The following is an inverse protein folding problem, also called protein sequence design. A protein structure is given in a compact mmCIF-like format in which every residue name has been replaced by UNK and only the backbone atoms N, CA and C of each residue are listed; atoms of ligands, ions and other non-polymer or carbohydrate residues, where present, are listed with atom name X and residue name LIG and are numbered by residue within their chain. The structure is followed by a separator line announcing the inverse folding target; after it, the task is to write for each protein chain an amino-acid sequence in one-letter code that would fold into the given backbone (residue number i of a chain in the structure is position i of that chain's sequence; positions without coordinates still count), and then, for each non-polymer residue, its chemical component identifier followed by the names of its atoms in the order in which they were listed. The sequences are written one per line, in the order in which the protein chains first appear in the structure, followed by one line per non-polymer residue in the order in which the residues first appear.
data_IF_898448558632
#
_entry.id   IF_898448558632
#
_cell.length_a   1.000
_cell.length_b   1.000
_cell.length_c   1.000
_cell.angle_alpha   90.00
_cell.angle_beta   90.00
_cell.angle_gamma   90.00
#
_symmetry.space_group_name_H-M   'P 1'
#
loop_
_entity.id
_entity.type
_entity.pdbx_description
1 polymer ?
#
# COMPACT_ATOMS: atom_id res chain seq x y z
N UNK A 1 2.20 -0.13 1.75
CA UNK A 1 1.89 -0.82 1.08
C UNK A 1 1.86 -2.30 1.80
N UNK A 2 0.13 -3.01 1.60
CA UNK A 2 -0.19 -4.09 2.89
C UNK A 2 -0.85 -5.06 1.54
N UNK A 3 -0.71 -5.37 1.34
CA UNK A 3 -1.99 -6.00 -0.32
C UNK A 3 -1.83 -7.04 -0.48
N UNK A 4 -3.23 -7.59 -0.69
CA UNK A 4 -3.27 -9.21 -0.71
C UNK A 4 -3.31 -9.43 -2.34
N UNK A 5 -2.06 -10.30 -1.96
CA UNK A 5 -1.70 -11.38 -4.05
C UNK A 5 -1.72 -9.92 -4.99
N UNK A 6 -2.48 -10.88 -6.18
CA UNK A 6 -2.01 -9.70 -7.37
C UNK A 6 -2.77 -8.56 -7.02
N UNK A 7 -3.61 -8.55 -6.09
CA UNK A 7 -4.03 -6.40 -6.10
C UNK A 7 -2.52 -5.48 -5.94
N UNK A 8 -1.57 -5.86 -5.41
CA UNK A 8 -0.55 -5.53 -4.87
C UNK A 8 -0.16 -4.85 -6.71
N UNK A 9 -0.34 -5.00 -7.30
CA UNK A 9 0.28 -4.53 -8.58
C UNK A 9 -0.23 -3.13 -9.02
N UNK A 10 -1.61 -2.95 -8.41
CA UNK A 10 -2.07 -1.33 -8.50
C UNK A 10 -1.71 -1.04 -7.31
N UNK A 11 -2.21 -0.97 -6.29
CA UNK A 11 -1.74 -0.22 -5.09
C UNK A 11 -0.14 0.01 -5.07
N UNK A 12 0.82 -0.47 -5.53
CA UNK A 12 2.29 -0.68 -6.01
C UNK A 12 1.95 0.59 -6.73
N UNK A 13 1.02 1.52 -7.67
CA UNK A 13 1.10 2.56 -8.24
C UNK A 13 1.04 3.75 -7.65
N UNK A 14 0.44 3.61 -6.32
CA UNK A 14 0.01 4.73 -5.64
C UNK A 14 1.22 5.39 -4.65
N UNK A 15 1.92 3.95 -4.82
CA UNK A 15 3.14 4.61 -3.59
C UNK A 15 4.08 5.23 -4.76
N UNK A 16 4.43 4.73 -6.38
CA UNK A 16 4.82 5.67 -7.26
C UNK A 16 4.38 6.77 -7.61
N UNK A 17 3.55 6.83 -7.63
CA UNK A 17 2.78 8.06 -7.51
C UNK A 17 3.14 9.35 -6.81
N UNK A 18 2.72 8.92 -5.37
CA UNK A 18 3.47 9.57 -4.34
C UNK A 18 4.83 9.96 -4.38
N UNK A 19 5.77 9.10 -4.72
CA UNK A 19 7.16 9.26 -4.97
C UNK A 19 7.32 10.12 -6.16
N UNK A 20 6.81 9.50 -7.34
CA UNK A 20 7.36 10.78 -8.45
C UNK A 20 6.67 12.19 -8.14
N UNK A 21 5.32 12.17 -7.62
CA UNK A 21 5.01 13.60 -7.02
C UNK A 21 5.94 14.41 -6.26
N UNK A 22 6.44 13.78 -5.52
CA UNK A 22 7.35 14.40 -4.57
C UNK A 22 8.82 13.41 -4.12
N UNK A 23 9.46 13.88 -4.74
CA UNK A 23 10.75 12.99 -4.86
C UNK A 23 11.69 13.12 -3.69
N UNK A 24 11.80 14.23 -3.27
CA UNK A 24 12.83 14.74 -2.36
C UNK A 24 12.15 15.02 -0.90
N UNK A 25 10.60 14.11 -0.60
CA UNK A 25 9.95 14.04 0.34
C UNK A 25 10.69 13.33 0.95
N UNK A 26 10.37 13.66 2.63
CA UNK A 26 11.75 12.71 3.54
C UNK A 26 9.77 11.30 4.04
N UNK A 27 9.70 10.62 3.20
CA UNK A 27 8.97 9.49 2.98
C UNK A 27 9.35 8.07 3.54
N UNK A 28 9.58 7.31 4.03
CA UNK A 28 9.55 6.00 4.44
C UNK A 28 8.47 5.14 3.67
N UNK A 29 8.98 4.26 2.76
CA UNK A 29 8.05 3.42 2.05
C UNK A 29 8.09 1.69 2.18
N UNK A 30 7.01 1.28 2.95
CA UNK A 30 6.95 -0.10 3.56
C UNK A 30 6.02 -1.26 2.57
N UNK A 31 6.60 -2.38 1.79
CA UNK A 31 5.65 -2.78 1.57
C UNK A 31 5.97 -4.45 1.53
N UNK A 32 4.84 -5.01 1.60
CA UNK A 32 4.53 -6.57 2.06
C UNK A 32 5.40 -7.11 0.61
N UNK A 33 6.43 -6.87 0.11
CA UNK A 33 6.81 -8.07 -1.09
C UNK A 33 7.70 -8.91 -1.17
N UNK A 34 7.58 -9.75 0.24
CA UNK A 34 8.99 -10.60 0.64
C UNK A 34 8.76 -11.44 -0.42
N UNK A 35 10.27 -12.60 -0.90
CA UNK A 35 9.44 -13.88 -1.54
C UNK A 35 9.00 -14.94 -0.95
N UNK A 36 8.32 -14.49 -0.07
CA UNK A 36 7.94 -15.39 1.01
C UNK A 36 6.48 -16.70 0.14
N UNK A 37 6.17 -17.70 0.38
CA UNK A 37 4.77 -17.95 0.23
C UNK A 37 5.08 -19.00 -1.25
N UNK A 38 3.57 -18.90 -1.70
CA UNK A 38 3.35 -20.20 -2.96
C UNK A 38 4.32 -19.39 -4.06
N UNK A 39 5.09 -19.70 -4.96
CA UNK A 39 5.12 -19.88 -6.23
C UNK A 39 5.15 -18.74 -7.17
N UNK A 40 3.51 -18.78 -7.25
CA UNK A 40 3.14 -17.09 -7.92
C UNK A 40 3.32 -15.91 -7.05
N UNK A 41 2.86 -16.28 -5.67
CA UNK A 41 3.03 -14.65 -5.09
C UNK A 41 4.56 -14.39 -4.86
N UNK A 42 5.67 -15.29 -4.22
CA UNK A 42 7.02 -14.40 -4.79
C UNK A 42 7.26 -14.05 -6.20
N UNK A 43 6.70 -14.99 -7.14
CA UNK A 43 7.15 -14.32 -8.68
C UNK A 43 6.46 -13.12 -8.86
N UNK A 44 5.08 -12.61 -7.98
CA UNK A 44 4.75 -10.77 -8.28
C UNK A 44 5.33 -10.51 -6.82
N UNK A 45 5.50 -11.05 -6.07
CA UNK A 45 6.54 -9.88 -5.39
C UNK A 45 7.86 -9.46 -6.01
N UNK A 46 8.29 -9.97 -6.56
CA UNK A 46 9.29 -10.21 -6.83
C UNK A 46 9.24 -9.15 -8.61
N UNK A 47 8.33 -9.59 -9.42
CA UNK A 47 7.92 -8.44 -10.06
C UNK A 47 7.39 -6.92 -10.14
N UNK A 48 6.87 -6.96 -9.30
CA UNK A 48 6.13 -5.54 -8.36
C UNK A 48 7.59 -4.89 -8.10
N UNK A 49 8.69 -5.61 -7.09
CA UNK A 49 9.44 -5.12 -6.32
C UNK A 49 10.64 -4.34 -7.40
N UNK A 50 10.99 -5.42 -8.37
CA UNK A 50 11.73 -5.22 -9.31
C UNK A 50 11.22 -3.69 -10.75
N UNK A 51 10.60 -3.37 -10.67
CA UNK A 51 9.65 -2.43 -11.30
C UNK A 51 9.52 -1.50 -10.41
N UNK A 52 9.13 -1.34 -9.31
CA UNK A 52 9.27 -0.46 -8.09
C UNK A 52 11.02 0.25 -7.86
N UNK A 53 12.04 -0.84 -8.46
CA UNK A 53 13.36 -0.16 -8.40
C UNK A 53 13.80 0.38 -9.64
N UNK A 54 12.86 -0.14 -10.94
CA UNK A 54 13.34 0.56 -12.01
C UNK A 54 13.16 1.60 -11.90
N UNK A 55 12.12 2.13 -11.48
CA UNK A 55 11.75 3.32 -11.22
C UNK A 55 11.66 4.15 -10.14
N UNK A 56 13.09 4.49 -9.10
CA UNK A 56 13.80 4.97 -8.25
C UNK A 56 13.31 4.70 -7.09
N UNK A 57 11.94 3.43 -7.16
CA UNK A 57 11.52 3.45 -5.32
C UNK A 57 11.95 2.14 -4.78
N UNK A 58 12.58 2.39 -3.71
CA UNK A 58 12.75 0.72 -2.80
C UNK A 58 11.98 0.69 -1.87
N UNK A 59 11.11 0.02 -1.54
CA UNK A 59 10.51 0.67 -0.26
C UNK A 59 11.10 -0.82 1.15
N UNK A 60 10.97 -0.48 2.11
CA UNK A 60 11.40 -1.36 3.14
C UNK A 60 10.34 -2.58 3.20
N UNK A 61 10.78 -3.63 3.07
CA UNK A 61 10.29 -4.87 3.48
C UNK A 61 9.28 -5.53 4.39
N UNK A 62 8.36 -5.62 5.01
CA UNK A 62 7.31 -5.99 5.83
C UNK A 62 6.49 -7.37 5.30
N UNK A 63 6.95 -8.40 5.18
CA UNK A 63 5.79 -9.38 5.11
C UNK A 63 5.76 -9.99 3.74
N UNK A 64 4.88 -10.98 3.44
CA UNK A 64 4.89 -11.35 2.38
C UNK A 64 3.77 -11.03 1.52
N UNK A 65 2.85 -11.22 0.26
CA UNK A 65 1.82 -10.76 -0.12
C UNK A 65 0.50 -11.92 0.25
N UNK A 66 0.99 -12.98 0.91
CA UNK A 66 -0.02 -13.64 1.52
C UNK A 66 -0.52 -13.52 3.25
N UNK A 67 0.47 -12.55 3.70
CA UNK A 67 0.96 -12.20 5.43
C UNK A 67 0.19 -10.76 5.75
N UNK A 68 -0.88 -10.88 4.58
CA UNK A 68 -1.51 -9.37 4.79
C UNK A 68 -2.47 -9.28 6.37
N UNK A 69 -2.66 -10.16 6.52
CA UNK A 69 -4.07 -10.24 7.75
C UNK A 69 -3.01 -10.31 8.73
N UNK A 70 -1.65 -10.64 8.96
CA UNK A 70 -0.69 -10.64 10.10
C UNK A 70 -0.10 -9.72 10.43
N UNK A 71 0.50 -8.97 8.96
CA UNK A 71 1.43 -7.97 8.94
C UNK A 71 1.00 -6.73 9.78
N UNK A 72 -0.04 -6.85 11.22
CA UNK A 72 -1.00 -5.31 10.68
C UNK A 72 -0.01 -5.34 12.13
N UNK A 73 0.42 -5.93 13.05
CA UNK A 73 0.63 -5.37 14.65
C UNK A 73 2.37 -4.71 14.32
N UNK A 74 3.55 -5.56 13.30
CA UNK A 74 4.41 -4.98 12.36
C UNK A 74 4.60 -3.88 11.80
N UNK A 75 3.62 -3.75 11.02
CA UNK A 75 3.31 -2.35 9.81
C UNK A 75 3.45 -1.12 11.53
N UNK A 76 2.62 -1.55 12.09
CA UNK A 76 1.56 -0.66 13.34
C UNK A 76 3.08 0.00 14.11
N UNK A 77 4.08 -1.00 14.54
CA UNK A 77 4.86 -0.83 15.65
C UNK A 77 6.24 -0.04 14.79
N UNK A 78 6.15 0.02 13.06
CA UNK A 78 6.94 0.50 12.41
C UNK A 78 6.51 1.54 12.08
N UNK A 79 4.99 2.29 12.19
CA UNK A 79 4.40 3.51 12.06
C UNK A 79 5.08 4.63 13.25
N UNK A 80 4.57 3.59 14.46
CA UNK A 80 4.83 4.53 15.58
C UNK A 80 6.34 4.76 16.04
N UNK A 81 7.33 3.92 15.70
CA UNK A 81 8.96 3.87 15.87
C UNK A 81 9.67 5.36 14.95
N UNK A 82 8.90 5.35 13.70
CA UNK A 82 9.27 6.77 13.25
C UNK A 82 8.36 7.91 13.35
N UNK A 83 7.02 8.11 14.11
CA UNK A 83 6.63 8.95 14.45
C UNK A 83 6.03 10.28 13.63
N UNK A 84 5.49 9.61 11.97
CA UNK A 84 5.95 10.50 11.05
C UNK A 84 4.25 11.52 11.42
N UNK A 85 4.43 12.46 10.49
CA UNK A 85 3.21 13.53 10.32
C UNK A 85 1.74 12.98 9.79
N UNK A 86 2.04 11.71 9.12
CA UNK A 86 0.83 11.17 8.78
C UNK A 86 1.49 9.69 8.23
N UNK A 87 0.38 8.98 7.97
CA UNK A 87 0.07 7.51 7.31
C UNK A 87 -0.88 6.95 5.90
N UNK A 88 0.15 7.02 5.00
CA UNK A 88 -0.32 6.77 3.81
C UNK A 88 -0.37 5.27 3.32
N UNK A 89 -2.05 4.81 3.17
CA UNK A 89 -2.01 2.85 3.82
C UNK A 89 -2.90 2.28 2.62
N UNK A 90 -1.81 1.91 1.83
CA UNK A 90 -2.58 1.21 0.55
C UNK A 90 -2.77 -0.17 0.98
N UNK A 91 -3.79 -0.69 0.46
CA UNK A 91 -4.36 -2.21 0.30
C UNK A 91 -5.59 -2.68 1.62
N UNK A 92 -4.55 -3.23 2.35
CA UNK A 92 -5.70 -4.02 3.80
C UNK A 92 -5.54 -2.86 5.42
N UNK A 93 -5.82 -1.67 4.74
CA UNK A 93 -5.66 -0.71 5.87
C UNK A 93 -6.19 -1.10 7.66
N UNK A 94 -7.14 -1.89 7.34
CA UNK A 94 -7.66 -2.58 8.89
C UNK A 94 -7.33 -3.19 9.18
N UNK A 95 -6.06 -4.10 8.55
CA UNK A 95 -5.55 -5.25 9.49
C UNK A 95 -4.34 -3.93 10.43
N UNK A 96 -3.99 -3.07 10.53
CA UNK A 96 -3.37 -2.38 11.46
C UNK A 96 -4.33 -1.75 12.57
N UNK A 97 -3.92 -2.30 13.77
CA UNK A 97 -5.20 -1.92 15.09
C UNK A 97 -4.80 -0.35 15.11
N UNK A 98 -5.88 0.56 14.97
CA UNK A 98 -5.91 2.11 15.34
C UNK A 98 -5.28 2.29 16.28
N UNK A 99 -4.97 1.84 17.37
CA UNK A 99 -3.83 2.77 18.29
C UNK A 99 -2.73 2.89 18.17
N UNK A 100 -2.04 1.66 16.78
CA UNK A 100 -1.11 2.24 16.45
C UNK A 100 -0.79 3.50 15.54
N UNK A 101 -2.72 4.14 15.38
CA UNK A 101 -2.45 5.09 13.80
C UNK A 101 -3.03 6.79 14.95
N UNK A 102 -3.47 6.21 16.43
CA UNK A 102 -3.77 7.60 16.99
C UNK A 102 -3.00 8.57 16.64
N UNK A 103 -3.72 9.64 16.78
CA UNK A 103 -2.84 11.33 16.38
C UNK A 103 -2.22 11.21 15.27
N UNK A 104 -2.41 10.51 14.55
CA UNK A 104 -1.79 10.85 12.97
C UNK A 104 -2.76 10.83 12.05
N UNK A 105 -2.67 11.96 11.00
CA UNK A 105 -3.51 12.20 9.68
C UNK A 105 -3.20 10.62 8.85
N UNK A 106 -4.24 9.94 9.05
CA UNK A 106 -4.32 8.27 8.16
C UNK A 106 -5.23 8.32 7.27
N UNK A 107 -4.63 8.32 5.74
CA UNK A 107 -5.00 8.32 4.75
C UNK A 107 -5.00 7.00 4.52
N UNK A 108 -6.03 6.06 3.92
CA UNK A 108 -6.34 5.04 3.58
C UNK A 108 -6.78 4.64 1.93
N UNK A 109 -6.31 3.73 1.19
CA UNK A 109 -6.81 3.56 0.05
C UNK A 109 -6.91 1.68 0.40
N UNK A 110 -8.16 1.62 -0.42
CA UNK A 110 -8.67 0.19 -0.40
C UNK A 110 -9.38 -0.07 -1.48
N UNK A 111 -9.82 -1.53 -1.24
CA UNK A 111 -10.60 -1.57 -2.64
C UNK A 111 -11.99 -2.37 -2.84
N UNK A 112 -12.29 -1.86 -1.16
CA UNK A 112 -13.85 -2.59 -0.63
C UNK A 112 -14.64 -1.20 -0.46
N UNK A 113 -15.49 -0.90 -1.07
CA UNK A 113 -16.60 -0.22 -0.47
C UNK A 113 -17.20 0.36 1.09
N UNK A 114 -17.71 -1.06 1.11
CA UNK A 114 -18.10 -1.60 2.35
C UNK A 114 -16.98 -1.77 3.54
N UNK A 115 -15.12 -1.33 3.41
CA UNK A 115 -14.56 -0.37 4.32
C UNK A 115 -14.37 0.40 5.03
N UNK A 116 -15.27 1.37 3.69
CA UNK A 116 -14.77 3.26 4.35
C UNK A 116 -15.88 3.27 5.23
N UNK A 117 -17.02 2.76 5.87
CA UNK A 117 -17.19 3.14 7.09
C UNK A 117 -16.71 2.75 8.45
N UNK A 118 -16.33 1.56 8.22
CA UNK A 118 -15.70 0.88 9.09
C UNK A 118 -14.25 1.71 9.52
N UNK A 119 -13.25 1.72 8.69
CA UNK A 119 -12.03 2.76 8.52
C UNK A 119 -11.82 4.03 9.32
N UNK A 120 -13.48 5.02 8.96
CA UNK A 120 -13.54 6.32 9.47
C UNK A 120 -13.97 5.49 10.90
N UNK A 121 -14.65 4.85 11.09
CA UNK A 121 -14.91 4.84 12.78
C UNK A 121 -13.86 4.24 13.23
N UNK A 122 -12.65 3.54 12.75
CA UNK A 122 -11.08 3.54 13.08
C UNK A 122 -10.20 4.78 13.35
N UNK A 123 -10.95 6.13 13.05
CA UNK A 123 -10.28 7.30 12.97
C UNK A 123 -9.01 7.43 11.82
N UNK A 124 -9.59 6.80 10.31
CA UNK A 124 -8.68 7.37 8.92
C UNK A 124 -9.81 8.35 8.62
N UNK A 125 -8.49 9.47 8.28
CA UNK A 125 -9.70 10.92 8.12
C UNK A 125 -10.08 10.69 7.14
N UNK A 126 -8.90 10.36 6.12
CA UNK A 126 -9.57 10.21 4.18
C UNK A 126 -9.41 8.10 3.87
N UNK A 127 -10.18 7.98 3.54
CA UNK A 127 -10.48 6.69 2.70
C UNK A 127 -11.34 6.70 1.31
N UNK A 128 -10.23 6.30 0.38
CA UNK A 128 -10.55 6.13 -0.94
C UNK A 128 -10.54 4.55 -1.46
N UNK A 129 -11.34 4.51 -2.72
CA UNK A 129 -12.07 3.12 -3.08
C UNK A 129 -11.15 3.14 -4.40
N UNK A 130 -10.18 2.52 -4.65
CA UNK A 130 -10.39 1.58 -5.91
C UNK A 130 -10.83 1.16 -6.41
N UNK A 131 -11.43 1.32 -7.22
CA UNK A 131 -12.61 0.52 -8.08
C UNK A 131 -12.23 -0.62 -8.98
N UNK A 132 -12.78 -1.86 -9.45
CA UNK A 132 -12.73 -2.82 -10.10
C UNK A 132 -11.03 -3.44 -10.65
N UNK A 133 -10.37 -3.34 -9.14
CA UNK A 133 -8.97 -3.33 -8.86
C UNK A 133 -8.63 -5.20 -9.47
N UNK A 134 -9.53 -5.82 -8.75
CA UNK A 134 -9.62 -7.47 -9.22
C UNK A 134 -9.71 -7.55 -10.50
N UNK A 135 -10.77 -7.09 -11.98
CA UNK A 135 -10.56 -7.28 -12.85
C UNK A 135 -9.28 -6.79 -13.35
N UNK A 136 -9.04 -5.94 -13.37
CA UNK A 136 -7.87 -4.72 -13.54
C UNK A 136 -6.43 -5.47 -13.22
N UNK A 137 -6.48 -6.33 -12.06
CA UNK A 137 -5.16 -6.98 -11.96
C UNK A 137 -5.13 -8.45 -12.08
N UNK A 138 -6.06 -8.96 -12.92
CA UNK A 138 -6.17 -10.38 -12.91
C UNK A 138 -5.03 -10.78 -14.43
N UNK A 139 -4.13 -11.91 -13.90
CA UNK A 139 -3.27 -12.06 -14.98
C UNK A 139 -1.47 -11.13 -15.37
N UNK A 140 -2.60 -10.52 -14.99
CA UNK A 140 -1.20 -8.94 -15.21
C UNK A 140 0.54 -9.47 -14.58
N UNK A 141 1.59 -9.12 -14.65
CA UNK A 141 2.42 -9.02 -14.96
C UNK A 141 3.43 -7.96 -14.52
N UNK A 142 2.67 -7.19 -15.04
CA UNK A 142 3.73 -5.77 -14.43
C UNK A 142 2.21 -4.55 -13.72
N UNK A 143 2.71 -3.47 -12.96
CA UNK A 143 2.41 -2.64 -12.35
C UNK A 143 1.49 -2.08 -13.12
N UNK A 144 0.07 -1.70 -12.74
CA UNK A 144 -0.82 -1.11 -13.18
C UNK A 144 -1.25 0.18 -12.80
N UNK A 145 -1.84 1.16 -13.77
CA UNK A 145 -1.87 2.49 -13.18
C UNK A 145 -3.19 3.20 -12.07
N UNK A 146 -3.11 2.88 -11.29
CA UNK A 146 -4.72 3.60 -10.45
C UNK A 146 -4.85 4.55 -10.75
N UNK A 147 -5.87 4.69 -10.67
CA UNK A 147 -6.67 5.94 -10.34
C UNK A 147 -6.40 7.27 -9.51
N UNK A 148 -6.22 6.72 -8.18
CA UNK A 148 -5.46 7.56 -7.33
C UNK A 148 -4.36 8.10 -7.73
N UNK A 149 -3.21 6.96 -8.28
CA UNK A 149 -2.53 7.39 -8.98
C UNK A 149 -2.01 8.72 -9.72
N UNK A 150 -2.82 8.35 -11.08
CA UNK A 150 -3.36 9.19 -11.94
C UNK A 150 -3.47 10.85 -11.34
N UNK A 151 -4.34 10.62 -11.00
CA UNK A 151 -4.72 12.22 -9.87
C UNK A 151 -3.42 12.60 -9.07
N UNK A 152 -2.83 12.18 -8.12
CA UNK A 152 -1.94 12.36 -7.67
C UNK A 152 -0.67 13.26 -8.63
N UNK A 153 -0.01 12.24 -9.68
CA UNK A 153 0.81 13.03 -10.41
C UNK A 153 0.15 13.88 -11.63
N UNK A 154 -1.19 14.12 -11.91
CA UNK A 154 -2.04 15.01 -12.38
C UNK A 154 -1.14 16.76 -12.01
N UNK A 155 -1.37 16.60 -10.12
CA UNK A 155 -1.47 17.47 -9.27
C UNK A 155 0.34 18.09 -8.88
N UNK A 156 1.31 17.17 -9.63
CA UNK A 156 2.48 17.41 -9.38
C UNK A 156 3.11 18.33 -10.83
#
# INVERSE_FOLDING_TARGET
MNAKKETAYMFADELLALHEACPDADIAYFANLEERGLLKVREDARRIRDELRERGLAPVLCGALDEYGANGDRLGAAVQERSPDFAFIVGVPHAIPPYFLEGLECISVTNGPRQVEPLKEQGHDFVVVEVDLHPRTLGVTKIVESELGAVIRSMA
#
